data_IF_031436218657
#
_entry.id   IF_031436218657
#
_cell.length_a   1.000
_cell.length_b   1.000
_cell.length_c   1.000
_cell.angle_alpha   90.00
_cell.angle_beta   90.00
_cell.angle_gamma   90.00
#
_symmetry.space_group_name_H-M   'P 1'
#
loop_
_entity.id
_entity.type
_entity.pdbx_description
1 polymer ?
#
# COMPACT_ATOMS: atom_id res chain seq x y z
N UNK A 1 52.77 -3.75 37.55
CA UNK A 1 51.33 -4.74 36.86
C UNK A 1 51.09 -4.53 35.45
N UNK A 2 51.42 -5.46 34.69
CA UNK A 2 51.18 -5.34 33.34
C UNK A 2 49.93 -6.00 32.98
N UNK A 3 49.12 -5.01 32.29
CA UNK A 3 47.35 -5.14 31.89
C UNK A 3 47.76 -5.92 30.47
N UNK A 4 47.65 -7.20 30.69
CA UNK A 4 47.18 -8.06 29.09
C UNK A 4 46.14 -8.17 28.88
N UNK A 5 45.98 -7.04 27.88
CA UNK A 5 44.99 -7.29 26.93
C UNK A 5 44.47 -8.78 25.74
N UNK A 6 43.99 -9.11 26.67
CA UNK A 6 43.58 -10.41 25.75
C UNK A 6 43.11 -9.79 24.28
N UNK A 7 43.52 -9.92 23.65
CA UNK A 7 43.06 -9.57 21.94
C UNK A 7 41.96 -10.96 21.72
N UNK A 8 41.18 -10.72 22.04
CA UNK A 8 39.81 -11.70 21.09
C UNK A 8 39.70 -11.36 19.77
N UNK A 9 40.76 -12.38 19.23
CA UNK A 9 40.52 -12.84 17.83
C UNK A 9 39.00 -12.82 17.28
N UNK A 10 38.60 -11.91 16.67
CA UNK A 10 37.23 -12.06 15.94
C UNK A 10 37.52 -13.03 15.45
N UNK A 11 36.79 -13.99 15.22
CA UNK A 11 36.99 -15.15 14.39
C UNK A 11 36.15 -14.69 13.22
N UNK A 12 36.73 -14.32 11.73
CA UNK A 12 36.12 -13.87 10.69
C UNK A 12 35.33 -15.04 10.34
N UNK A 13 34.06 -14.83 10.48
CA UNK A 13 33.03 -15.77 10.16
C UNK A 13 32.98 -16.07 8.63
N UNK A 14 34.29 -17.10 8.29
CA UNK A 14 33.86 -17.42 6.93
C UNK A 14 32.56 -18.29 6.94
N UNK A 15 31.22 -17.44 6.65
CA UNK A 15 30.25 -18.59 6.56
C UNK A 15 30.17 -18.80 5.01
N UNK A 16 30.72 -20.27 5.08
CA UNK A 16 31.02 -21.08 3.18
C UNK A 16 29.06 -21.08 3.00
N UNK A 17 28.78 -20.54 1.90
CA UNK A 17 27.97 -19.90 1.43
C UNK A 17 27.14 -21.49 0.30
N UNK A 18 26.48 -22.07 1.54
CA UNK A 18 25.99 -23.29 0.83
C UNK A 18 25.30 -23.75 0.12
N UNK A 19 24.54 -22.55 -0.35
CA UNK A 19 23.51 -22.03 -1.24
C UNK A 19 23.43 -21.55 -2.24
N UNK A 20 22.53 -21.35 -3.38
CA UNK A 20 22.93 -20.33 -4.64
C UNK A 20 21.53 -19.09 -4.31
N UNK A 21 22.15 -18.13 -4.06
CA UNK A 21 21.65 -16.71 -3.70
C UNK A 21 21.34 -15.94 -4.95
N UNK A 22 20.06 -15.92 -5.64
CA UNK A 22 19.73 -14.81 -6.35
C UNK A 22 18.84 -13.81 -5.76
N UNK A 23 18.95 -12.36 -6.95
CA UNK A 23 18.21 -11.42 -6.98
C UNK A 23 17.59 -11.53 -8.19
N UNK A 24 16.75 -10.63 -8.05
CA UNK A 24 15.42 -10.10 -9.25
C UNK A 24 15.13 -8.93 -9.64
N UNK A 25 15.15 -8.34 -10.51
CA UNK A 25 15.26 -7.41 -11.18
C UNK A 25 13.73 -7.43 -12.22
N UNK A 26 12.73 -7.08 -11.79
CA UNK A 26 11.52 -7.45 -12.84
C UNK A 26 11.21 -5.79 -13.34
N UNK A 27 10.73 -6.13 -15.05
CA UNK A 27 10.28 -5.22 -15.90
C UNK A 27 9.51 -6.12 -16.74
N UNK A 28 8.57 -5.29 -17.32
CA UNK A 28 7.60 -5.80 -18.21
C UNK A 28 8.04 -6.32 -19.25
N UNK A 29 9.10 -5.91 -19.66
CA UNK A 29 9.90 -6.65 -21.11
C UNK A 29 11.46 -7.47 -20.98
N UNK A 30 12.10 -7.25 -19.83
CA UNK A 30 12.82 -8.50 -19.19
C UNK A 30 13.07 -8.40 -17.92
N UNK A 31 13.72 -9.59 -17.53
CA UNK A 31 13.87 -9.81 -16.51
C UNK A 31 15.61 -10.48 -16.07
N UNK A 32 16.29 -9.56 -15.15
CA UNK A 32 17.77 -9.33 -14.70
C UNK A 32 17.70 -10.46 -13.60
N UNK A 33 18.51 -11.53 -13.45
CA UNK A 33 19.28 -12.66 -12.77
C UNK A 33 20.53 -12.52 -12.34
N UNK A 34 20.67 -11.79 -11.42
CA UNK A 34 22.17 -11.65 -10.51
C UNK A 34 22.55 -12.73 -9.66
N UNK A 35 23.02 -13.37 -9.77
CA UNK A 35 23.56 -15.05 -8.33
C UNK A 35 24.76 -15.10 -8.52
N UNK A 36 24.91 -15.75 -7.29
CA UNK A 36 25.99 -15.92 -6.45
C UNK A 36 25.79 -17.42 -6.04
N UNK A 37 26.67 -18.59 -6.40
CA UNK A 37 26.90 -19.93 -6.39
C UNK A 37 28.09 -20.49 -5.57
N UNK A 38 27.77 -21.35 -4.39
CA UNK A 38 28.93 -21.83 -3.70
C UNK A 38 30.14 -22.45 -4.79
N UNK A 39 31.57 -22.28 -4.36
CA UNK A 39 32.57 -22.57 -5.34
C UNK A 39 32.84 -21.89 -6.53
N UNK A 40 32.10 -20.66 -6.59
CA UNK A 40 32.18 -19.12 -7.53
C UNK A 40 33.00 -18.34 -7.21
N UNK A 41 33.94 -18.31 -5.85
CA UNK A 41 34.28 -17.48 -4.67
C UNK A 41 33.53 -15.92 -4.91
N UNK A 42 33.93 -14.90 -4.76
CA UNK A 42 33.04 -13.62 -4.42
C UNK A 42 32.30 -13.58 -5.96
N UNK A 43 32.49 -13.92 -7.29
CA UNK A 43 31.88 -13.75 -8.65
C UNK A 43 30.59 -13.43 -8.28
N UNK A 44 29.57 -12.71 -9.01
CA UNK A 44 28.06 -12.67 -9.37
C UNK A 44 28.00 -13.09 -10.99
N UNK A 45 27.08 -14.04 -11.32
CA UNK A 45 26.56 -13.91 -12.49
C UNK A 45 25.60 -13.70 -12.90
N UNK A 46 25.44 -12.74 -14.28
CA UNK A 46 23.85 -12.00 -14.49
C UNK A 46 23.52 -12.83 -15.64
N UNK A 47 22.53 -12.60 -15.39
CA UNK A 47 21.59 -13.21 -16.38
C UNK A 47 20.27 -12.62 -16.76
N UNK A 48 19.84 -12.43 -18.28
CA UNK A 48 18.54 -11.93 -18.39
C UNK A 48 17.59 -12.72 -19.13
N UNK A 49 16.39 -13.05 -19.11
CA UNK A 49 15.38 -13.47 -19.72
C UNK A 49 13.97 -12.49 -19.81
N UNK A 50 12.91 -13.16 -20.96
CA UNK A 50 12.16 -12.48 -21.14
C UNK A 50 11.50 -12.26 -20.26
N UNK A 51 10.88 -10.45 -20.18
CA UNK A 51 10.01 -10.67 -18.92
C UNK A 51 8.48 -11.08 -18.93
N UNK A 52 8.17 -12.12 -17.79
CA UNK A 52 6.78 -12.78 -17.50
C UNK A 52 7.24 -14.34 -18.13
N UNK A 53 8.45 -14.80 -18.81
CA UNK A 53 8.85 -15.66 -18.52
C UNK A 53 9.18 -16.85 -17.44
N UNK A 54 8.36 -17.73 -16.60
CA UNK A 54 8.55 -18.20 -15.41
C UNK A 54 9.68 -19.37 -15.64
N UNK A 55 9.02 -20.01 -16.99
CA UNK A 55 9.84 -21.44 -17.55
C UNK A 55 11.44 -20.81 -17.78
N UNK A 56 11.93 -20.00 -18.61
CA UNK A 56 12.90 -19.89 -18.71
C UNK A 56 13.74 -19.01 -17.62
N UNK A 57 12.98 -18.88 -16.26
CA UNK A 57 13.81 -18.36 -15.46
C UNK A 57 13.94 -19.37 -14.57
N UNK A 58 13.23 -20.11 -14.18
CA UNK A 58 13.48 -21.56 -13.52
C UNK A 58 14.33 -22.12 -14.24
N UNK A 59 14.63 -22.76 -15.72
CA UNK A 59 15.77 -23.22 -16.09
C UNK A 59 17.08 -22.46 -16.41
N UNK A 60 17.01 -21.33 -15.72
CA UNK A 60 17.94 -20.85 -15.40
C UNK A 60 18.79 -20.88 -14.36
N UNK A 61 17.91 -21.00 -13.14
CA UNK A 61 18.08 -21.25 -11.64
C UNK A 61 18.87 -22.03 -11.48
N UNK A 62 18.06 -23.35 -12.23
CA UNK A 62 18.53 -24.66 -12.03
C UNK A 62 19.59 -24.94 -12.69
N UNK A 63 20.22 -24.23 -14.10
CA UNK A 63 21.46 -24.17 -14.69
C UNK A 63 22.53 -23.70 -14.03
N UNK A 64 22.36 -22.64 -12.80
CA UNK A 64 23.42 -21.75 -11.87
C UNK A 64 23.35 -23.16 -10.66
N UNK A 65 22.54 -23.57 -10.31
CA UNK A 65 22.29 -24.50 -9.12
C UNK A 65 23.38 -26.21 -9.67
N UNK A 66 22.78 -26.54 -10.79
CA UNK A 66 23.84 -27.83 -11.27
C UNK A 66 25.00 -27.16 -11.57
N UNK A 67 25.57 -25.91 -12.07
CA UNK A 67 27.38 -25.72 -11.91
C UNK A 67 27.92 -25.64 -10.87
N UNK A 68 26.67 -25.26 -9.66
CA UNK A 68 27.17 -24.99 -8.13
C UNK A 68 27.41 -26.86 -7.55
N UNK A 69 26.24 -27.23 -7.86
CA UNK A 69 26.79 -28.88 -7.80
C UNK A 69 28.26 -29.55 -8.16
N UNK A 70 28.14 -29.46 -9.61
CA UNK A 70 29.51 -29.98 -10.34
C UNK A 70 30.65 -29.08 -9.67
N UNK A 71 30.32 -27.94 -8.88
CA UNK A 71 32.11 -27.01 -8.32
C UNK A 71 31.86 -27.70 -7.28
N UNK A 72 31.37 -27.81 -6.35
CA UNK A 72 31.12 -28.43 -4.88
C UNK A 72 31.21 -29.52 -4.71
N UNK A 73 31.02 -30.84 -5.69
CA UNK A 73 30.87 -31.96 -5.06
C UNK A 73 29.39 -32.46 -3.92
N UNK A 74 29.01 -31.29 -3.84
CA UNK A 74 27.71 -31.43 -2.51
C UNK A 74 26.44 -32.01 -3.14
N UNK A 75 25.38 -32.46 -2.52
CA UNK A 75 23.96 -32.55 -2.47
C UNK A 75 23.16 -31.13 -3.28
N UNK A 76 22.30 -31.49 -3.74
CA UNK A 76 21.75 -30.12 -4.00
C UNK A 76 21.67 -28.74 -3.82
N UNK A 77 22.27 -27.36 -3.88
CA UNK A 77 22.37 -26.66 -2.67
C UNK A 77 20.61 -26.11 -3.27
N UNK A 78 20.13 -25.57 -1.64
CA UNK A 78 19.07 -24.69 -1.83
C UNK A 78 19.54 -23.24 -2.95
N UNK A 79 18.22 -22.93 -3.18
CA UNK A 79 18.34 -21.50 -4.28
C UNK A 79 17.34 -20.75 -3.61
N UNK A 80 18.09 -19.41 -3.01
CA UNK A 80 17.66 -18.70 -2.61
C UNK A 80 17.23 -16.98 -3.25
N UNK A 81 16.13 -17.01 -3.33
CA UNK A 81 15.75 -15.86 -4.46
C UNK A 81 15.05 -15.16 -3.57
N UNK A 82 15.43 -13.46 -4.10
CA UNK A 82 14.76 -12.03 -3.68
C UNK A 82 14.50 -11.11 -4.96
N UNK A 83 13.06 -10.46 -4.45
CA UNK A 83 12.70 -9.49 -5.55
C UNK A 83 12.55 -8.55 -4.64
N UNK A 84 12.46 -7.43 -5.76
CA UNK A 84 11.89 -6.07 -4.75
C UNK A 84 10.51 -6.23 -4.94
N UNK A 85 9.92 -5.65 -3.75
CA UNK A 85 8.16 -4.98 -3.56
C UNK A 85 7.58 -3.80 -4.56
N UNK A 86 7.16 -4.51 -5.95
CA UNK A 86 6.93 -3.33 -7.05
C UNK A 86 5.72 -3.76 -7.73
N UNK A 87 5.75 -2.69 -8.91
CA UNK A 87 4.33 -2.98 -9.78
C UNK A 87 4.10 -4.33 -10.30
N UNK A 88 5.06 -5.18 -9.99
CA UNK A 88 4.85 -6.89 -10.57
C UNK A 88 4.17 -7.89 -9.62
N UNK A 89 3.72 -6.81 -8.78
CA UNK A 89 3.13 -7.50 -7.59
C UNK A 89 3.35 -9.14 -6.76
N UNK A 90 3.18 -9.47 -6.18
CA UNK A 90 3.41 -11.08 -5.54
C UNK A 90 3.13 -12.67 -6.66
N UNK A 91 2.88 -11.98 -7.51
CA UNK A 91 2.95 -13.63 -8.03
C UNK A 91 3.84 -14.46 -8.35
N UNK A 92 4.72 -13.80 -8.76
CA UNK A 92 6.07 -14.55 -9.43
C UNK A 92 6.86 -15.23 -8.04
N UNK A 93 7.01 -14.48 -6.77
CA UNK A 93 6.68 -14.75 -5.61
C UNK A 93 6.28 -16.33 -5.07
N UNK A 94 4.96 -16.12 -5.12
CA UNK A 94 4.22 -17.30 -5.18
C UNK A 94 4.33 -18.44 -6.12
N UNK A 95 4.84 -18.26 -7.25
CA UNK A 95 5.05 -19.19 -8.26
C UNK A 95 6.44 -19.86 -8.21
N UNK A 96 7.37 -19.16 -7.34
CA UNK A 96 9.12 -19.47 -7.22
C UNK A 96 8.14 -19.97 -6.25
N UNK A 97 8.07 -20.09 -4.77
CA UNK A 97 7.41 -20.92 -3.59
C UNK A 97 6.81 -22.11 -3.95
N UNK A 98 5.77 -22.20 -4.61
CA UNK A 98 5.31 -23.47 -5.32
C UNK A 98 6.10 -24.06 -6.11
N UNK A 99 7.04 -23.85 -6.08
CA UNK A 99 7.94 -24.57 -7.30
C UNK A 99 9.49 -25.22 -5.86
N UNK A 100 9.41 -24.86 -4.95
CA UNK A 100 10.36 -25.07 -3.93
C UNK A 100 11.34 -24.37 -3.65
N UNK A 101 11.35 -23.40 -4.32
CA UNK A 101 12.18 -22.11 -4.02
C UNK A 101 11.93 -21.15 -2.42
N UNK A 102 13.28 -21.28 -1.96
CA UNK A 102 12.93 -19.97 -0.56
C UNK A 102 12.86 -18.49 -1.00
N UNK A 103 11.60 -18.02 -1.45
CA UNK A 103 11.48 -16.69 -2.17
C UNK A 103 11.42 -15.61 -1.21
N UNK A 104 12.08 -14.35 -1.33
CA UNK A 104 12.02 -13.35 -0.17
C UNK A 104 11.51 -11.99 -0.96
N UNK A 105 10.52 -10.85 -0.66
CA UNK A 105 10.51 -10.09 -1.05
C UNK A 105 10.80 -9.05 -0.30
N UNK A 106 11.38 -7.68 -0.63
CA UNK A 106 12.02 -6.94 0.08
C UNK A 106 11.56 -5.12 0.12
N UNK A 107 11.33 -4.50 0.64
CA UNK A 107 11.32 -2.82 0.58
C UNK A 107 12.50 -2.15 -0.11
N UNK A 108 12.63 -2.29 -1.27
CA UNK A 108 13.89 -1.49 -1.84
C UNK A 108 14.41 -0.56 -0.98
N UNK A 109 13.06 0.45 -0.54
CA UNK A 109 13.17 1.59 0.56
C UNK A 109 14.16 1.70 1.43
N UNK A 110 14.12 0.19 2.04
CA UNK A 110 14.73 -0.18 3.41
C UNK A 110 16.12 -0.27 3.66
N UNK A 111 16.56 -0.53 2.00
CA UNK A 111 17.94 -1.05 1.77
C UNK A 111 18.97 -0.15 2.14
N UNK A 112 19.93 -0.42 2.80
CA UNK A 112 20.95 1.09 2.65
C UNK A 112 21.92 1.64 1.77
N UNK A 113 21.14 2.37 0.88
CA UNK A 113 22.03 2.71 0.11
C UNK A 113 23.48 3.58 0.22
N UNK A 114 24.72 3.44 -0.16
CA UNK A 114 25.78 4.58 -0.06
C UNK A 114 24.77 5.52 -0.55
N UNK A 115 24.81 7.21 0.46
CA UNK A 115 24.50 8.40 0.26
C UNK A 115 25.49 9.15 -0.65
N UNK A 116 26.70 8.66 -0.84
CA UNK A 116 28.26 9.64 -1.46
C UNK A 116 27.91 9.28 -2.48
N UNK A 117 27.64 8.18 -3.78
CA UNK A 117 27.69 8.06 -5.24
C UNK A 117 26.56 8.57 -5.83
N UNK A 118 26.01 9.50 -5.96
CA UNK A 118 25.01 9.86 -7.38
C UNK A 118 25.32 9.31 -8.30
N UNK A 119 25.60 7.64 -8.50
CA UNK A 119 26.34 7.04 -9.78
C UNK A 119 24.87 6.77 -10.91
N UNK A 120 25.04 6.83 -11.67
CA UNK A 120 23.78 6.61 -12.74
C UNK A 120 23.39 4.79 -12.11
N UNK A 121 22.34 5.43 -12.17
CA UNK A 121 21.02 4.36 -12.08
C UNK A 121 20.94 3.24 -13.16
N UNK A 122 21.86 2.18 -13.07
CA UNK A 122 21.60 1.10 -14.13
C UNK A 122 21.34 -0.28 -13.51
N UNK A 123 20.54 -1.40 -13.81
CA UNK A 123 20.06 -2.47 -13.24
C UNK A 123 20.93 -3.42 -13.05
N UNK A 124 22.02 -3.23 -13.40
CA UNK A 124 23.32 -4.00 -13.01
C UNK A 124 24.09 -3.35 -11.16
N UNK A 125 23.85 -2.57 -11.28
CA UNK A 125 24.12 -1.81 -10.00
C UNK A 125 23.13 -2.12 -8.77
N UNK A 126 21.89 -2.25 -9.55
CA UNK A 126 20.46 -2.15 -8.27
C UNK A 126 20.81 -4.10 -8.44
N UNK A 127 20.83 -5.00 -9.05
CA UNK A 127 20.82 -5.95 -9.12
C UNK A 127 22.25 -6.66 -8.10
N UNK A 128 23.49 -6.34 -8.19
CA UNK A 128 24.55 -6.53 -7.60
C UNK A 128 23.62 -6.06 -5.68
N UNK A 129 23.35 -4.71 -5.72
CA UNK A 129 23.53 -3.91 -4.25
C UNK A 129 21.89 -5.27 -3.49
N UNK A 130 20.98 -5.58 -4.75
CA UNK A 130 19.86 -6.61 -4.17
C UNK A 130 20.36 -7.82 -3.03
N UNK A 131 21.32 -8.46 -4.37
CA UNK A 131 22.01 -9.48 -3.71
C UNK A 131 22.94 -10.06 -2.56
N UNK A 132 23.30 -8.80 -2.72
CA UNK A 132 24.28 -8.49 -1.21
C UNK A 132 23.15 -8.00 -0.26
N UNK A 133 22.41 -7.27 0.02
CA UNK A 133 21.33 -6.97 0.81
C UNK A 133 20.60 -8.79 1.29
N UNK A 134 20.42 -9.44 0.36
CA UNK A 134 19.85 -10.31 0.49
C UNK A 134 21.06 -11.54 1.39
N UNK A 135 22.33 -11.47 0.89
CA UNK A 135 23.32 -12.27 1.31
C UNK A 135 23.74 -11.95 2.96
N UNK A 136 23.49 -10.62 3.20
CA UNK A 136 24.29 -10.06 4.32
C UNK A 136 22.30 -10.37 5.24
N UNK A 137 21.75 -10.13 4.93
CA UNK A 137 20.19 -10.54 5.57
C UNK A 137 20.25 -11.94 5.91
N UNK A 138 20.56 -12.61 5.06
CA UNK A 138 20.81 -14.73 5.42
C UNK A 138 21.74 -14.54 6.32
N UNK A 139 23.17 -13.81 6.38
CA UNK A 139 23.72 -14.14 7.77
C UNK A 139 23.47 -13.48 9.40
N UNK A 140 22.55 -13.30 9.03
CA UNK A 140 21.25 -12.59 10.15
C UNK A 140 22.61 -11.05 10.57
N UNK A 141 22.24 -10.41 9.61
CA UNK A 141 23.39 -8.67 9.83
C UNK A 141 22.06 -7.98 10.53
N UNK A 142 21.85 -7.01 11.40
CA UNK A 142 21.22 -6.15 11.93
C UNK A 142 20.83 -5.30 10.32
N UNK A 143 19.51 -4.78 10.19
CA UNK A 143 19.14 -3.05 9.90
C UNK A 143 19.83 -3.28 8.45
N UNK A 144 20.44 -4.57 7.84
CA UNK A 144 20.27 -4.53 6.18
C UNK A 144 18.82 -4.11 5.86
N UNK A 145 18.39 -4.70 5.33
CA UNK A 145 17.14 -4.29 4.74
C UNK A 145 15.28 -5.22 5.62
N UNK A 146 14.26 -4.80 5.03
CA UNK A 146 13.30 -5.00 5.58
C UNK A 146 12.77 -5.93 4.81
N UNK A 147 12.52 -7.25 4.60
CA UNK A 147 11.48 -8.32 4.24
C UNK A 147 9.98 -7.67 4.20
N UNK A 148 9.64 -8.10 3.06
CA UNK A 148 7.75 -7.80 3.05
C UNK A 148 7.55 -9.10 2.95
N UNK A 149 6.00 -9.16 4.23
CA UNK A 149 5.25 -10.10 4.07
C UNK A 149 4.22 -10.34 2.93
N UNK A 150 4.26 -10.75 1.80
CA UNK A 150 3.33 -10.78 0.77
C UNK A 150 2.12 -11.19 1.16
N UNK A 151 1.38 -10.25 0.61
CA UNK A 151 -0.26 -10.48 0.54
C UNK A 151 -0.79 -11.72 0.59
N UNK A 152 -1.59 -12.78 0.93
CA UNK A 152 -2.52 -13.60 0.48
C UNK A 152 -3.18 -13.31 -1.02
N UNK A 153 -3.36 -14.38 -1.94
CA UNK A 153 -4.60 -13.47 -2.98
C UNK A 153 -5.66 -12.57 -2.48
N UNK A 154 -6.40 -12.93 -1.47
CA UNK A 154 -7.20 -12.89 -0.77
C UNK A 154 -7.43 -11.78 -0.25
N UNK A 155 -6.36 -11.32 0.49
CA UNK A 155 -5.66 -9.94 0.88
C UNK A 155 -5.58 -8.82 -0.16
N UNK A 156 -5.03 -9.60 -1.22
CA UNK A 156 -4.53 -7.98 -2.37
C UNK A 156 -6.17 -8.17 -2.68
N UNK A 157 -6.90 -9.29 -3.14
CA UNK A 157 -8.28 -8.74 -3.62
C UNK A 157 -9.59 -8.01 -2.91
N UNK A 158 -9.51 -8.14 -1.21
CA UNK A 158 -10.21 -7.45 -0.38
C UNK A 158 -9.95 -5.89 -0.33
N UNK A 159 -8.41 -5.84 -0.78
CA UNK A 159 -7.54 -4.45 -0.72
C UNK A 159 -8.17 -3.69 -2.61
N UNK A 160 -8.20 -4.13 -3.09
CA UNK A 160 -8.87 -3.96 -4.68
C UNK A 160 -9.99 -2.60 -4.67
N UNK A 161 -10.83 -3.26 -3.56
CA UNK A 161 -12.66 -2.10 -3.79
C UNK A 161 -11.63 -0.99 -3.43
N UNK A 162 -11.32 -0.80 -2.09
CA UNK A 162 -10.72 0.59 -1.17
C UNK A 162 -9.69 0.85 -2.29
N UNK A 163 -8.71 0.51 -3.29
CA UNK A 163 -7.90 1.32 -4.25
C UNK A 163 -8.56 1.65 -5.66
N UNK A 164 -9.66 0.85 -6.05
CA UNK A 164 -11.07 1.30 -7.11
C UNK A 164 -11.18 2.77 -6.90
N UNK A 165 -12.23 2.00 -5.77
CA UNK A 165 -12.96 3.78 -5.26
C UNK A 165 -11.75 4.81 -4.87
N UNK A 166 -10.52 4.64 -4.68
CA UNK A 166 -9.71 5.88 -4.61
C UNK A 166 -9.37 6.40 -6.35
N UNK A 167 -9.25 5.65 -7.25
CA UNK A 167 -9.00 6.15 -8.97
C UNK A 167 -10.37 6.54 -8.98
N UNK A 168 -11.46 6.23 -9.10
CA UNK A 168 -12.82 6.85 -9.30
C UNK A 168 -13.18 8.08 -8.70
N UNK A 169 -12.88 8.19 -7.49
CA UNK A 169 -12.58 9.59 -6.27
C UNK A 169 -12.06 10.40 -7.75
N UNK A 170 -10.48 10.37 -7.45
CA UNK A 170 -10.02 10.85 -8.95
C UNK A 170 -10.43 11.25 -10.06
N UNK A 171 -10.91 10.36 -10.68
CA UNK A 171 -11.41 10.51 -11.80
C UNK A 171 -12.85 11.55 -12.01
N UNK A 172 -13.49 11.37 -10.74
CA UNK A 172 -14.86 12.33 -10.70
C UNK A 172 -14.43 13.71 -10.27
N UNK A 173 -13.27 13.89 -9.71
CA UNK A 173 -12.96 15.03 -9.25
C UNK A 173 -12.05 16.12 -10.41
N UNK A 174 -11.46 14.89 -11.37
CA UNK A 174 -11.01 15.58 -12.61
C UNK A 174 -12.31 15.91 -13.63
N UNK A 175 -13.61 15.14 -13.55
CA UNK A 175 -14.53 15.33 -14.83
C UNK A 175 -15.49 16.65 -14.04
N UNK A 176 -15.54 16.86 -13.14
CA UNK A 176 -16.29 17.99 -12.40
C UNK A 176 -15.43 19.35 -12.74
N UNK A 177 -13.94 19.06 -12.21
CA UNK A 177 -13.45 20.32 -12.68
C UNK A 177 -12.98 20.81 -14.32
N UNK A 178 -13.51 19.78 -15.05
CA UNK A 178 -13.53 19.49 -16.71
C UNK A 178 -14.57 20.61 -16.85
N UNK A 179 -15.61 19.97 -16.23
CA UNK A 179 -17.30 20.85 -16.82
C UNK A 179 -16.82 22.27 -15.90
N UNK A 180 -16.74 22.20 -14.60
CA UNK A 180 -16.81 23.41 -13.81
C UNK A 180 -15.67 24.14 -15.13
N UNK A 181 -14.32 23.84 -15.51
CA UNK A 181 -13.77 25.32 -16.58
C UNK A 181 -14.04 25.23 -17.56
N UNK A 182 -14.82 24.49 -18.67
CA UNK A 182 -16.00 24.52 -19.36
C UNK A 182 -17.06 26.08 -19.60
N UNK A 183 -17.55 25.93 -18.35
CA UNK A 183 -18.91 26.42 -17.84
C UNK A 183 -18.00 27.59 -17.60
N UNK A 184 -17.19 28.29 -17.17
CA UNK A 184 -16.22 29.16 -16.67
C UNK A 184 -15.81 30.17 -17.48
N UNK A 185 -15.23 29.29 -18.73
CA UNK A 185 -15.09 30.04 -20.11
C UNK A 185 -15.89 30.38 -20.62
N UNK A 186 -17.02 30.57 -20.28
CA UNK A 186 -18.33 31.20 -20.92
C UNK A 186 -19.22 32.04 -19.75
N UNK A 187 -18.23 32.45 -18.44
CA UNK A 187 -18.93 33.40 -17.83
C UNK A 187 -19.97 32.58 -16.90
N UNK A 188 -19.93 31.20 -16.64
CA UNK A 188 -20.77 30.70 -15.73
C UNK A 188 -20.03 29.78 -14.39
N UNK A 189 -20.03 30.79 -13.64
CA UNK A 189 -19.27 29.85 -12.28
C UNK A 189 -20.09 29.22 -11.26
N UNK A 190 -21.01 29.29 -11.30
CA UNK A 190 -22.07 28.59 -10.11
C UNK A 190 -22.44 27.13 -10.45
N UNK A 191 -22.29 26.81 -11.52
CA UNK A 191 -22.78 25.72 -11.82
C UNK A 191 -22.00 24.46 -10.82
N UNK A 192 -23.10 23.10 -10.57
CA UNK A 192 -22.45 22.24 -9.50
C UNK A 192 -22.89 20.56 -10.18
N UNK A 193 -22.05 19.79 -11.12
CA UNK A 193 -22.11 18.92 -11.44
C UNK A 193 -22.55 17.80 -10.73
N UNK A 194 -22.21 18.48 -9.28
CA UNK A 194 -22.55 16.70 -8.48
C UNK A 194 -24.26 17.22 -8.10
N UNK A 195 -24.83 17.92 -8.22
CA UNK A 195 -26.21 18.11 -8.25
C UNK A 195 -27.09 17.18 -8.54
N UNK A 196 -28.56 16.95 -8.10
CA UNK A 196 -28.97 15.62 -8.38
C UNK A 196 -29.62 16.25 -10.20
N UNK A 197 -30.23 17.37 -9.99
CA UNK A 197 -30.91 18.25 -11.00
C UNK A 197 -29.81 18.57 -11.96
N UNK A 198 -28.60 18.14 -11.88
CA UNK A 198 -27.64 19.08 -13.11
C UNK A 198 -28.16 18.81 -14.41
N UNK A 199 -28.88 17.94 -14.96
CA UNK A 199 -29.10 18.26 -16.43
C UNK A 199 -30.51 19.60 -16.66
N UNK A 200 -31.01 18.90 -15.34
CA UNK A 200 -32.22 20.42 -15.86
C UNK A 200 -31.75 21.87 -15.72
N UNK A 201 -30.47 21.84 -14.68
CA UNK A 201 -30.33 22.86 -14.81
C UNK A 201 -28.89 23.60 -16.00
N UNK A 202 -28.45 22.23 -16.45
CA UNK A 202 -27.89 22.83 -17.96
C UNK A 202 -29.03 23.34 -18.71
N UNK A 203 -30.00 23.27 -18.96
CA UNK A 203 -30.77 23.89 -20.09
C UNK A 203 -30.71 24.84 -20.21
N UNK A 204 -31.45 25.54 -19.07
CA UNK A 204 -31.33 26.72 -19.04
C UNK A 204 -30.51 28.52 -18.67
N UNK A 205 -29.31 27.13 -18.72
CA UNK A 205 -28.02 28.42 -18.46
C UNK A 205 -27.83 29.18 -20.04
N UNK A 206 -27.57 30.40 -19.68
CA UNK A 206 -26.58 31.61 -20.62
C UNK A 206 -25.55 31.88 -20.14
N UNK A 207 -24.73 32.19 -21.21
CA UNK A 207 -23.65 32.72 -21.26
C UNK A 207 -23.30 33.95 -20.66
N UNK A 208 -22.36 34.44 -20.06
CA UNK A 208 -22.38 35.59 -18.77
C UNK A 208 -22.52 37.21 -20.19
N UNK A 209 -22.48 36.75 -21.42
CA UNK A 209 -23.05 38.12 -22.45
C UNK A 209 -24.28 37.69 -22.38
N UNK A 210 -25.23 36.74 -22.05
CA UNK A 210 -26.97 36.77 -22.60
C UNK A 210 -26.92 35.46 -23.23
N UNK A 211 -26.25 35.15 -24.07
CA UNK A 211 -26.28 33.89 -24.91
C UNK A 211 -26.51 32.64 -24.46
N UNK A 212 -27.42 31.88 -25.22
CA UNK A 212 -27.65 30.40 -24.97
C UNK A 212 -26.18 29.78 -24.94
N UNK A 213 -26.25 28.24 -24.33
CA UNK A 213 -24.70 27.64 -24.71
C UNK A 213 -24.85 27.29 -26.12
N UNK A 214 -23.79 27.61 -26.94
CA UNK A 214 -23.58 26.91 -27.99
C UNK A 214 -23.86 25.03 -28.29
N UNK A 215 -24.24 24.76 -29.44
CA UNK A 215 -24.72 23.32 -29.74
C UNK A 215 -24.03 22.25 -29.01
N UNK A 216 -22.39 22.82 -29.62
CA UNK A 216 -21.22 21.75 -29.59
C UNK A 216 -21.19 21.48 -28.28
N UNK A 217 -20.25 22.98 -27.48
CA UNK A 217 -20.20 22.76 -26.20
C UNK A 217 -21.57 21.92 -25.20
N UNK A 218 -22.97 22.39 -25.63
CA UNK A 218 -24.39 21.46 -25.11
C UNK A 218 -24.22 20.21 -24.60
N UNK A 219 -23.90 19.80 -26.18
CA UNK A 219 -23.21 18.52 -26.55
C UNK A 219 -21.95 17.80 -25.51
N UNK A 220 -21.20 18.57 -25.52
CA UNK A 220 -20.17 18.35 -24.90
C UNK A 220 -20.17 17.65 -23.57
N UNK A 221 -20.65 18.71 -22.79
CA UNK A 221 -21.40 18.83 -21.78
C UNK A 221 -22.58 17.38 -21.22
N UNK A 222 -23.32 16.98 -22.12
CA UNK A 222 -23.79 16.18 -21.82
C UNK A 222 -23.16 14.69 -21.75
N UNK A 223 -22.29 14.91 -22.77
CA UNK A 223 -21.28 13.61 -22.99
C UNK A 223 -20.62 13.47 -21.73
N UNK A 224 -20.16 14.62 -20.75
CA UNK A 224 -19.00 14.79 -19.71
C UNK A 224 -20.23 13.89 -18.79
N UNK A 225 -21.17 14.71 -18.82
CA UNK A 225 -22.23 14.05 -17.63
C UNK A 225 -23.20 12.88 -17.73
N UNK A 226 -22.99 11.74 -19.33
CA UNK A 226 -23.07 10.90 -19.08
C UNK A 226 -22.12 9.86 -18.10
N UNK A 227 -20.58 10.41 -18.66
CA UNK A 227 -19.43 9.77 -17.84
C UNK A 227 -19.52 10.13 -16.65
N UNK A 228 -19.64 11.12 -15.86
CA UNK A 228 -19.76 11.52 -14.59
C UNK A 228 -21.07 10.94 -13.92
N UNK A 229 -21.79 10.70 -14.14
CA UNK A 229 -23.29 9.64 -13.78
C UNK A 229 -22.78 8.26 -13.45
N UNK A 230 -21.98 7.30 -14.87
CA UNK A 230 -21.41 6.46 -14.62
C UNK A 230 -20.56 5.91 -13.74
N UNK A 231 -19.00 6.86 -13.87
CA UNK A 231 -19.00 7.23 -12.82
C UNK A 231 -19.26 7.22 -11.05
N UNK A 232 -20.35 7.63 -10.54
CA UNK A 232 -20.92 7.76 -9.62
C UNK A 232 -21.62 6.57 -9.27
N UNK A 233 -22.48 5.83 -10.45
CA UNK A 233 -23.52 4.67 -10.32
C UNK A 233 -21.72 3.58 -9.87
N UNK A 234 -20.43 3.97 -11.11
CA UNK A 234 -19.27 2.62 -10.25
C UNK A 234 -19.08 2.88 -9.00
N UNK A 235 -18.90 4.27 -8.38
CA UNK A 235 -17.95 4.42 -6.90
C UNK A 235 -19.10 3.92 -6.02
N UNK A 236 -20.72 3.95 -6.20
CA UNK A 236 -21.40 3.43 -5.29
C UNK A 236 -21.78 1.74 -5.10
N UNK A 237 -21.77 1.22 -6.33
CA UNK A 237 -21.25 0.09 -6.03
C UNK A 237 -19.79 -0.95 -5.48
N UNK A 238 -18.95 0.00 -5.81
CA UNK A 238 -17.24 -0.33 -5.02
C UNK A 238 -17.64 -0.33 -3.46
N UNK A 239 -18.22 1.06 -3.10
CA UNK A 239 -18.54 0.96 -1.43
C UNK A 239 -19.36 0.46 -1.24
N UNK A 240 -20.39 -0.16 -2.51
CA UNK A 240 -21.47 -0.83 -1.40
C UNK A 240 -20.51 -2.38 -0.80
N UNK A 241 -19.86 -2.97 -2.05
CA UNK A 241 -19.20 -4.33 -2.14
C UNK A 241 -17.91 -3.94 -1.35
N UNK A 242 -17.22 -3.10 -0.77
CA UNK A 242 -16.34 -2.61 0.06
C UNK A 242 -16.85 -2.89 1.57
N UNK A 243 -17.94 -2.13 1.64
CA UNK A 243 -18.76 -2.04 2.70
C UNK A 243 -19.18 -3.64 3.84
N UNK A 244 -20.00 -4.33 2.63
CA UNK A 244 -20.22 -5.78 2.75
C UNK A 244 -19.28 -6.64 3.11
N UNK A 245 -17.96 -6.60 2.46
CA UNK A 245 -16.91 -7.37 2.63
C UNK A 245 -16.04 -7.53 4.00
N UNK A 246 -15.98 -6.18 4.52
CA UNK A 246 -15.50 -5.85 6.29
C UNK A 246 -16.78 -5.86 6.76
N UNK A 247 -17.79 -6.36 6.99
CA UNK A 247 -19.29 -6.14 7.50
C UNK A 247 -19.74 -4.95 8.26
N UNK A 248 -19.61 -4.31 7.18
CA UNK A 248 -20.27 -3.13 7.80
C UNK A 248 -21.62 -3.33 7.49
N UNK A 249 -22.93 -2.56 7.84
CA UNK A 249 -24.31 -2.44 7.23
C UNK A 249 -24.23 -1.65 6.20
N UNK A 250 -24.69 -2.07 4.86
CA UNK A 250 -25.13 -1.29 3.58
C UNK A 250 -26.06 0.19 4.10
N UNK A 251 -25.50 0.96 3.82
CA UNK A 251 -25.68 2.31 3.65
C UNK A 251 -27.46 2.45 3.32
N UNK A 252 -28.39 3.08 3.62
CA UNK A 252 -30.17 2.34 3.24
C UNK A 252 -30.03 3.22 2.31
N UNK A 253 -30.14 3.16 0.62
CA UNK A 253 -30.26 4.01 -0.28
C UNK A 253 -31.23 4.63 0.28
N UNK A 254 -31.70 5.66 0.19
CA UNK A 254 -32.90 6.74 -0.05
C UNK A 254 -33.79 6.51 -1.38
N UNK A 255 -34.95 5.46 -1.31
CA UNK A 255 -34.62 4.79 -3.10
C UNK A 255 -35.37 5.83 -3.87
N UNK A 256 -34.40 6.83 -5.26
CA UNK A 256 -35.08 7.11 -6.04
C UNK A 256 -35.29 5.99 -6.77
N UNK A 257 -36.98 6.20 -7.13
CA UNK A 257 -38.08 5.51 -8.11
C UNK A 257 -37.25 5.43 -9.28
N UNK A 258 -36.32 4.22 -9.95
CA UNK A 258 -36.00 4.49 -11.42
C UNK A 258 -36.71 3.37 -11.82
N UNK A 259 -37.76 3.61 -12.89
CA UNK A 259 -38.49 2.56 -13.76
C UNK A 259 -37.28 1.43 -13.83
N UNK A 260 -37.63 -0.07 -14.05
CA UNK A 260 -37.02 -1.15 -14.17
C UNK A 260 -36.78 -1.42 -15.91
N UNK A 261 -35.60 -0.77 -16.88
CA UNK A 261 -35.48 -1.76 -17.99
C UNK A 261 -36.04 -3.20 -18.40
N UNK A 262 -36.63 -3.01 -19.38
CA UNK A 262 -37.84 -4.10 -19.60
C UNK A 262 -36.30 -5.46 -19.61
N UNK A 263 -36.72 -6.63 -19.33
CA UNK A 263 -35.97 -7.62 -19.32
C UNK A 263 -35.78 -8.35 -20.94
N UNK A 264 -34.47 -8.32 -21.54
CA UNK A 264 -34.91 -9.43 -22.88
C UNK A 264 -33.99 -10.63 -22.14
N UNK A 265 -34.92 -11.97 -22.75
CA UNK A 265 -34.68 -12.85 -22.88
C UNK A 265 -33.31 -13.86 -22.85
N UNK A 266 -32.67 -14.09 -21.89
CA UNK A 266 -31.35 -14.50 -21.61
C UNK A 266 -31.54 -16.17 -22.47
N UNK A 267 -30.54 -16.02 -23.26
CA UNK A 267 -30.15 -17.37 -23.99
C UNK A 267 -29.93 -18.77 -23.29
N UNK A 268 -30.37 -19.75 -22.79
CA UNK A 268 -29.78 -20.97 -22.24
C UNK A 268 -28.43 -21.39 -22.49
N UNK A 269 -27.55 -21.02 -21.61
CA UNK A 269 -26.44 -22.00 -22.02
C UNK A 269 -26.56 -22.90 -20.73
N UNK A 270 -25.85 -23.94 -21.17
CA UNK A 270 -26.05 -25.37 -20.37
C UNK A 270 -25.11 -25.37 -18.92
N UNK A 271 -26.06 -26.22 -18.16
CA UNK A 271 -25.46 -25.74 -16.68
C UNK A 271 -23.90 -27.55 -16.45
N UNK A 272 -22.57 -27.34 -16.73
CA UNK A 272 -22.18 -28.38 -15.97
C UNK A 272 -21.76 -27.96 -14.60
N UNK A 273 -22.36 -28.97 -13.80
CA UNK A 273 -22.14 -28.69 -12.01
C UNK A 273 -20.95 -28.50 -11.65
N UNK A 274 -20.23 -27.74 -11.37
CA UNK A 274 -18.70 -27.85 -10.81
C UNK A 274 -19.25 -27.65 -8.89
N UNK A 275 -19.28 -28.58 -8.22
CA UNK A 275 -19.12 -28.63 -7.05
C UNK A 275 -18.36 -28.03 -6.39
N UNK A 276 -18.26 -26.97 -6.46
CA UNK A 276 -17.28 -25.53 -5.60
C UNK A 276 -17.45 -25.78 -3.90
N UNK A 277 -16.96 -26.82 -2.86
CA UNK A 277 -17.32 -26.54 -1.85
C UNK A 277 -16.52 -25.34 -1.54
N UNK A 278 -17.96 -24.90 -0.92
CA UNK A 278 -17.45 -23.38 -0.04
C UNK A 278 -16.75 -23.53 0.89
N UNK A 279 -15.03 -23.32 0.78
CA UNK A 279 -14.08 -23.34 1.61
C UNK A 279 -14.53 -21.99 2.85
N UNK A 280 -14.58 -22.53 3.97
CA UNK A 280 -14.64 -21.23 5.60
C UNK A 280 -13.79 -20.31 5.02
N UNK A 281 -14.34 -18.93 4.76
CA UNK A 281 -13.47 -17.91 5.17
C UNK A 281 -11.92 -17.76 5.74
N UNK A 282 -10.76 -17.53 4.94
CA UNK A 282 -10.08 -17.61 5.55
C UNK A 282 -9.79 -16.96 6.60
N UNK A 283 -9.24 -17.58 8.10
CA UNK A 283 -8.79 -16.80 9.25
C UNK A 283 -8.39 -15.26 9.22
N UNK A 284 -7.91 -15.09 8.26
CA UNK A 284 -7.37 -13.63 7.71
C UNK A 284 -8.88 -12.41 7.45
N UNK A 285 -9.71 -13.53 6.80
CA UNK A 285 -10.67 -12.15 6.36
C UNK A 285 -11.51 -12.18 7.15
N UNK A 286 -11.75 -12.82 8.61
CA UNK A 286 -12.04 -12.73 9.84
C UNK A 286 -12.14 -12.01 10.60
N UNK A 287 -10.22 -11.71 10.92
CA UNK A 287 -9.78 -10.59 11.76
C UNK A 287 -9.96 -9.48 11.12
N UNK A 288 -9.60 -9.43 10.09
CA UNK A 288 -9.93 -7.93 9.02
C UNK A 288 -11.83 -7.17 9.38
N UNK A 289 -12.36 -8.50 9.91
CA UNK A 289 -13.86 -7.94 9.90
C UNK A 289 -13.89 -7.70 11.01
N UNK A 290 -13.71 -8.37 12.12
CA UNK A 290 -13.41 -7.98 13.51
C UNK A 290 -12.90 -6.96 13.89
N UNK A 291 -11.72 -6.30 13.44
CA UNK A 291 -11.12 -4.88 12.83
C UNK A 291 -11.73 -4.24 12.86
N UNK A 292 -12.50 -4.54 11.45
CA UNK A 292 -13.60 -3.18 11.29
C UNK A 292 -14.85 -3.05 12.22
N UNK A 293 -15.77 -4.32 12.48
CA UNK A 293 -16.47 -4.09 13.46
C UNK A 293 -16.28 -3.14 14.58
N UNK A 294 -14.77 -3.22 15.33
CA UNK A 294 -14.33 -2.45 16.48
C UNK A 294 -14.25 -1.03 15.85
N UNK A 295 -13.65 -0.79 14.74
CA UNK A 295 -13.07 0.82 14.30
C UNK A 295 -14.61 1.46 14.05
N UNK A 296 -15.54 0.94 13.47
CA UNK A 296 -16.68 1.50 13.44
C UNK A 296 -17.14 2.06 14.29
N UNK A 297 -17.16 1.33 15.57
CA UNK A 297 -17.85 2.09 16.78
C UNK A 297 -17.23 3.09 17.23
N UNK A 298 -15.67 3.35 16.91
CA UNK A 298 -15.03 4.60 17.01
C UNK A 298 -16.00 6.39 16.71
N UNK A 299 -16.63 7.21 17.40
CA UNK A 299 -16.84 8.62 16.56
C UNK A 299 -15.68 9.49 15.98
N UNK A 300 -16.14 9.44 14.78
CA UNK A 300 -15.28 10.15 13.40
C UNK A 300 -14.83 9.35 12.84
N UNK A 301 -14.59 8.16 12.65
CA UNK A 301 -14.19 6.50 11.67
C UNK A 301 -15.30 6.44 10.75
N UNK A 302 -15.05 6.63 10.03
CA UNK A 302 -16.32 6.33 8.87
C UNK A 302 -15.94 5.02 8.19
N UNK A 303 -16.79 4.36 7.17
CA UNK A 303 -16.60 2.97 6.84
C UNK A 303 -15.42 3.29 6.17
N UNK A 304 -15.16 4.28 4.71
CA UNK A 304 -13.79 4.58 4.60
C UNK A 304 -12.56 4.20 5.34
N UNK A 305 -12.41 4.98 6.40
CA UNK A 305 -11.36 4.82 7.41
C UNK A 305 -11.32 3.49 7.68
N UNK A 306 -12.14 2.71 8.21
CA UNK A 306 -12.30 1.46 8.64
C UNK A 306 -12.26 0.55 7.57
N UNK A 307 -12.34 0.87 6.49
CA UNK A 307 -11.87 -0.61 5.15
C UNK A 307 -10.89 -0.28 5.43
N UNK A 308 -10.09 0.95 5.41
CA UNK A 308 -8.35 0.83 5.04
C UNK A 308 -7.58 0.51 6.03
N UNK A 309 -7.74 1.13 7.71
CA UNK A 309 -7.43 0.24 8.83
C UNK A 309 -7.64 -1.00 8.74
N UNK A 310 -8.44 -1.22 8.67
CA UNK A 310 -8.71 -2.93 8.93
C UNK A 310 -7.84 -4.39 7.59
N UNK A 311 -7.96 -3.28 6.41
CA UNK A 311 -7.17 -4.09 5.12
C UNK A 311 -5.86 -3.70 4.96
N UNK A 312 -5.73 -2.43 5.36
CA UNK A 312 -3.37 -2.35 5.06
C UNK A 312 -2.92 -2.21 6.03
N UNK A 313 -3.48 -1.96 7.28
CA UNK A 313 -2.85 -1.76 8.22
C UNK A 313 -2.96 -2.96 10.20
N UNK A 314 -4.21 -2.75 10.54
CA UNK A 314 -4.06 -3.37 11.79
C UNK A 314 -4.71 -4.79 12.06
N UNK A 315 -4.68 -5.56 10.18
CA UNK A 315 -5.08 -7.10 10.14
C UNK A 315 -3.64 -7.72 10.90
N UNK A 316 -2.73 -7.17 10.88
CA UNK A 316 -1.28 -7.59 11.16
C UNK A 316 -0.96 -7.37 12.59
N UNK A 317 -0.36 -8.77 12.52
CA UNK A 317 0.36 -8.58 14.41
C UNK A 317 1.65 -7.67 14.08
N UNK A 318 1.50 -6.60 15.35
CA UNK A 318 2.83 -6.04 15.74
C UNK A 318 3.15 -6.45 17.22
N UNK A 319 4.61 -6.75 17.24
CA UNK A 319 5.17 -7.04 18.20
C UNK A 319 5.37 -6.10 19.33
N UNK A 320 5.39 -5.03 19.46
CA UNK A 320 5.60 -3.80 19.75
C UNK A 320 5.27 -2.18 19.39
N UNK A 321 4.49 -1.32 19.89
CA UNK A 321 4.42 0.22 19.65
C UNK A 321 5.47 0.60 18.34
N UNK A 322 6.70 0.00 18.80
CA UNK A 322 7.94 0.41 17.64
C UNK A 322 7.18 0.08 16.33
N UNK A 323 7.28 -1.06 16.29
CA UNK A 323 7.27 -1.63 14.87
C UNK A 323 6.06 -0.94 14.88
N UNK A 324 4.61 -0.94 15.02
CA UNK A 324 3.52 -0.56 14.65
C UNK A 324 3.60 1.00 13.88
N UNK A 325 4.47 1.83 14.55
CA UNK A 325 4.90 3.26 14.60
C UNK A 325 5.47 3.13 12.97
N UNK A 326 6.59 2.54 12.84
CA UNK A 326 7.14 2.38 11.98
C UNK A 326 6.53 2.01 10.47
N UNK A 327 5.80 0.96 10.89
CA UNK A 327 5.21 0.21 9.96
C UNK A 327 3.62 1.59 8.97
N UNK A 328 3.41 2.33 9.74
CA UNK A 328 2.48 3.55 9.68
C UNK A 328 3.21 4.44 8.67
N UNK A 329 4.70 4.23 8.61
CA UNK A 329 5.78 4.96 7.78
C UNK A 329 5.74 6.78 8.19
N UNK A 330 5.02 6.86 9.82
CA UNK A 330 5.14 7.81 10.06
C UNK A 330 6.15 8.61 11.15
N UNK A 331 7.44 7.77 11.17
CA UNK A 331 8.02 8.02 12.50
C UNK A 331 9.13 8.80 11.84
N UNK A 332 9.80 10.04 12.66
CA UNK A 332 10.68 11.02 12.30
C UNK A 332 11.83 10.08 11.99
N UNK A 333 12.85 10.41 11.47
CA UNK A 333 14.09 10.42 10.83
C UNK A 333 15.11 11.19 11.41
N UNK A 334 15.41 11.26 12.73
CA UNK A 334 16.19 11.97 13.24
C UNK A 334 17.65 12.42 12.60
N UNK A 335 18.65 13.18 12.39
CA UNK A 335 19.91 13.42 11.52
C UNK A 335 20.72 13.92 12.56
N UNK A 336 21.25 13.19 13.31
CA UNK A 336 22.01 13.29 14.19
C UNK A 336 23.78 13.11 14.38
N UNK A 337 24.21 14.31 14.27
CA UNK A 337 25.81 14.40 13.73
C UNK A 337 26.36 15.09 14.59
N UNK A 338 27.24 15.01 15.39
CA UNK A 338 27.87 15.84 16.54
C UNK A 338 27.20 16.87 16.93
N UNK A 339 27.36 18.35 16.88
CA UNK A 339 26.74 18.96 17.73
C UNK A 339 25.44 19.49 16.46
N UNK A 340 25.44 18.55 14.98
CA UNK A 340 23.56 19.06 14.52
C UNK A 340 22.75 17.84 14.81
N UNK A 341 21.65 18.35 15.45
CA UNK A 341 20.36 17.41 15.74
C UNK A 341 19.09 18.24 14.57
N UNK A 342 19.07 17.64 13.77
CA UNK A 342 17.90 18.11 12.52
C UNK A 342 17.01 16.70 12.21
N UNK A 343 15.88 16.84 12.21
CA UNK A 343 14.96 15.97 11.97
C UNK A 343 14.42 16.55 10.21
N UNK A 344 15.19 14.89 9.59
CA UNK A 344 14.58 15.15 8.19
C UNK A 344 12.95 15.19 7.89
N UNK A 345 12.24 15.04 8.87
CA UNK A 345 10.41 14.41 8.60
C UNK A 345 10.49 13.16 8.71
N UNK A 346 9.09 12.64 8.03
CA UNK A 346 8.88 11.34 8.43
C UNK A 346 9.30 10.58 7.06
N UNK A 347 10.23 9.50 8.25
CA UNK A 347 10.87 8.28 6.95
C UNK A 347 9.78 7.67 5.52
N UNK A 348 8.74 7.79 5.50
CA UNK A 348 8.00 7.38 4.46
C UNK A 348 8.15 6.15 4.10
N UNK A 349 9.01 5.57 5.11
CA UNK A 349 8.77 3.97 4.59
C UNK A 349 7.46 3.11 5.18
N UNK A 350 7.33 2.08 4.45
CA UNK A 350 6.01 1.25 4.74
C UNK A 350 5.01 1.76 4.07
N UNK A 351 3.71 1.26 4.28
CA UNK A 351 1.96 1.78 3.68
C UNK A 351 1.84 3.15 3.24
N UNK A 352 1.89 3.45 2.09
CA UNK A 352 2.00 4.99 1.71
C UNK A 352 0.71 5.20 2.13
N UNK A 353 -0.44 4.43 1.36
CA UNK A 353 -2.15 4.55 1.74
C UNK A 353 -2.15 4.90 3.34
N UNK A 354 -1.77 3.75 4.04
CA UNK A 354 -2.24 3.86 5.53
C UNK A 354 -1.12 5.33 5.77
N UNK A 355 -0.27 5.37 5.58
CA UNK A 355 0.00 6.46 6.02
C UNK A 355 -0.91 7.89 5.86
N UNK A 356 -0.96 8.17 4.45
CA UNK A 356 -2.11 9.56 4.09
C UNK A 356 -3.67 9.29 4.78
N UNK A 357 -3.93 8.29 5.13
CA UNK A 357 -5.46 7.70 5.68
C UNK A 357 -5.20 8.28 7.02
N UNK A 358 -3.96 7.52 7.76
CA UNK A 358 -3.90 8.18 8.90
C UNK A 358 -3.73 9.91 9.05
N UNK A 359 -3.17 10.22 8.37
CA UNK A 359 -2.82 12.03 8.16
C UNK A 359 -4.23 12.72 7.96
N UNK A 360 -5.41 12.02 7.26
CA UNK A 360 -6.86 12.51 7.08
C UNK A 360 -7.41 12.58 8.61
N UNK A 361 -7.15 11.11 9.43
CA UNK A 361 -8.17 10.95 10.24
C UNK A 361 -7.44 12.12 11.34
N UNK A 362 -6.23 12.15 11.40
CA UNK A 362 -5.48 13.13 12.32
C UNK A 362 -5.92 14.17 12.20
N UNK A 363 -6.02 14.94 10.88
CA UNK A 363 -7.10 16.32 10.87
C UNK A 363 -8.40 16.11 11.43
N UNK A 364 -9.01 14.92 11.06
CA UNK A 364 -10.12 14.75 11.36
C UNK A 364 -10.51 14.75 13.05
N UNK A 365 -9.87 14.39 13.82
CA UNK A 365 -9.43 13.75 15.09
C UNK A 365 -10.08 14.42 16.06
N UNK A 366 -9.39 16.03 15.55
CA UNK A 366 -9.67 16.80 17.09
C UNK A 366 -11.54 17.09 17.12
N UNK A 367 -11.85 17.37 15.77
CA UNK A 367 -12.76 17.90 15.24
C UNK A 367 -14.25 16.61 16.39
N UNK A 368 -14.14 15.61 15.87
CA UNK A 368 -15.45 14.00 16.32
C UNK A 368 -14.96 13.86 17.33
N UNK A 369 -13.38 14.15 17.94
CA UNK A 369 -12.87 13.41 19.65
C UNK A 369 -12.49 14.54 20.06
N UNK A 370 -13.00 15.98 20.89
CA UNK A 370 -12.65 17.03 21.17
C UNK A 370 -12.19 16.57 22.72
N UNK A 371 -12.64 15.30 23.25
CA UNK A 371 -12.27 15.01 24.73
C UNK A 371 -11.29 14.02 24.91
N UNK A 372 -11.00 13.08 23.95
CA UNK A 372 -10.11 12.41 23.74
C UNK A 372 -8.44 12.96 24.24
N UNK A 373 -8.33 12.09 25.29
CA UNK A 373 -6.12 12.79 25.96
C UNK A 373 -5.62 12.67 24.83
N UNK A 374 -5.53 12.44 23.38
CA UNK A 374 -5.00 12.59 21.98
C UNK A 374 -4.92 14.01 21.80
N UNK A 375 -6.55 14.29 21.92
CA UNK A 375 -7.08 15.69 21.48
C UNK A 375 -6.20 16.63 22.11
N UNK A 376 -6.36 16.62 23.84
CA UNK A 376 -5.82 17.43 24.32
C UNK A 376 -4.47 17.71 24.13
N UNK A 377 -3.74 16.65 24.62
CA UNK A 377 -2.38 16.46 23.73
C UNK A 377 -1.78 17.32 23.11
N UNK A 378 -2.62 16.98 21.78
CA UNK A 378 -2.30 18.00 20.48
C UNK A 378 -2.67 19.41 20.33
N UNK A 379 -3.86 20.01 21.43
CA UNK A 379 -4.19 21.41 21.96
C UNK A 379 -2.82 21.82 22.71
N UNK A 380 -2.62 20.88 23.47
CA UNK A 380 -1.47 21.91 24.36
C UNK A 380 -0.13 21.44 23.50
N UNK A 381 0.26 20.49 22.81
CA UNK A 381 1.51 20.83 21.68
C UNK A 381 0.90 22.02 21.66
N UNK A 382 0.42 22.60 20.43
CA UNK A 382 0.00 23.36 19.76
C UNK A 382 -0.49 24.81 20.37
N UNK A 383 -0.53 25.28 21.23
CA UNK A 383 -0.26 26.20 22.12
C UNK A 383 0.72 26.66 22.09
N UNK A 384 1.91 26.04 22.39
CA UNK A 384 3.45 25.86 23.00
C UNK A 384 4.31 25.95 21.31
N UNK A 385 3.71 25.44 20.18
CA UNK A 385 4.33 25.61 18.96
C UNK A 385 4.76 27.08 18.54
N UNK A 386 5.64 26.98 18.04
CA UNK A 386 6.20 28.37 17.05
C UNK A 386 6.46 27.90 15.61
N UNK A 387 6.30 29.10 14.92
CA UNK A 387 6.98 29.02 13.28
C UNK A 387 5.86 28.09 12.87
N UNK A 388 6.86 28.46 10.57
CA UNK A 388 5.80 27.52 9.87
C UNK A 388 6.03 26.05 9.96
N UNK A 389 4.96 25.85 9.47
CA UNK A 389 4.87 24.14 9.46
C UNK A 389 4.70 23.60 11.26
N UNK A 390 4.81 24.29 11.94
CA UNK A 390 4.28 23.68 13.45
C UNK A 390 3.06 22.65 13.25
N UNK A 391 1.89 23.30 12.82
CA UNK A 391 0.74 22.27 13.26
C UNK A 391 0.57 21.43 12.28
N UNK A 392 1.27 21.05 10.92
CA UNK A 392 1.19 20.31 9.84
C UNK A 392 2.16 19.03 10.97
N UNK A 393 3.38 19.60 11.70
CA UNK A 393 4.32 18.53 12.43
C UNK A 393 3.55 18.14 13.73
N UNK A 394 3.08 18.51 14.21
CA UNK A 394 1.85 18.03 15.03
C UNK A 394 1.21 16.56 15.05
N UNK A 395 -0.10 17.44 13.70
CA UNK A 395 -0.55 16.26 13.19
C UNK A 395 -0.33 15.21 12.31
N UNK A 396 1.30 15.36 11.80
CA UNK A 396 1.62 13.57 11.52
C UNK A 396 2.17 13.25 12.92
N UNK A 397 2.50 13.84 13.87
CA UNK A 397 2.87 13.14 15.27
C UNK A 397 1.53 12.49 16.01
N UNK A 398 0.23 13.14 15.58
CA UNK A 398 -0.91 12.93 15.63
C UNK A 398 -1.18 11.53 15.49
N UNK A 399 -1.03 11.32 14.51
CA UNK A 399 -1.44 10.30 13.23
C UNK A 399 -0.68 8.87 14.04
N UNK A 400 0.28 9.53 14.25
CA UNK A 400 1.50 8.28 14.66
C UNK A 400 1.00 7.57 16.21
N UNK A 401 0.23 8.64 16.98
CA UNK A 401 0.02 8.31 18.28
C UNK A 401 -1.42 7.24 18.17
N UNK A 402 -1.93 8.34 17.27
CA UNK A 402 -3.52 7.85 16.76
C UNK A 402 -3.61 6.16 16.52
N UNK A 403 -2.36 5.83 15.64
CA UNK A 403 -2.33 4.35 14.85
C UNK A 403 -1.98 3.34 15.95
N UNK A 404 -1.12 3.85 16.77
CA UNK A 404 -0.57 2.83 17.98
C UNK A 404 -1.84 2.79 18.76
N UNK A 405 -2.79 3.75 19.47
CA UNK A 405 -3.56 3.98 19.80
C UNK A 405 -4.89 2.92 19.55
N UNK A 406 -4.93 2.87 18.19
CA UNK A 406 -6.25 2.39 17.17
C UNK A 406 -5.58 0.82 17.41
N UNK A 407 -4.47 0.47 17.11
CA UNK A 407 -3.67 -1.11 17.21
C UNK A 407 -3.85 -1.48 18.36
N UNK A 408 -3.72 -0.69 20.14
CA UNK A 408 -3.88 -1.37 20.97
C UNK A 408 -5.32 -1.31 21.46
N UNK A 409 -6.26 -0.74 20.54
CA UNK A 409 -7.85 -0.67 20.71
C UNK A 409 -8.23 -2.27 19.98
N UNK A 410 -7.39 -2.44 19.06
CA UNK A 410 -7.95 -3.54 17.70
C UNK A 410 -7.49 -4.92 18.61
N UNK A 411 -6.51 -4.76 19.00
CA UNK A 411 -5.44 -6.09 19.13
C UNK A 411 -5.20 -6.61 20.96
N UNK A 412 -5.28 -5.43 21.81
CA UNK A 412 -5.56 -5.43 23.05
C UNK A 412 -7.05 -5.36 23.54
N UNK A 413 -8.09 -4.54 22.99
CA UNK A 413 -9.45 -4.08 23.54
C UNK A 413 -8.89 -2.65 24.65
N UNK A 414 -7.80 -2.43 24.34
CA UNK A 414 -7.67 -1.31 25.27
C UNK A 414 -7.96 0.18 24.46
N UNK A 415 -9.29 0.53 25.78
CA UNK A 415 -10.49 1.95 25.07
C UNK A 415 -9.15 3.23 24.61
N UNK A 416 -9.32 3.66 23.60
CA UNK A 416 -9.05 5.08 23.87
C UNK A 416 -9.18 5.99 24.87
N UNK A 417 -8.17 6.39 25.82
CA UNK A 417 -8.64 7.28 26.84
C UNK A 417 -9.88 8.61 26.17
N UNK A 418 -11.19 9.01 27.04
CA UNK A 418 -11.68 9.94 26.55
C UNK A 418 -12.25 10.50 24.82
N UNK A 419 -12.27 8.38 24.50
CA UNK A 419 -12.76 8.70 23.21
C UNK A 419 -14.25 8.30 23.48
N UNK A 420 -14.93 8.93 22.14
CA UNK A 420 -16.75 8.67 21.97
C UNK A 420 -16.62 7.79 21.47
N UNK A 421 -17.57 6.83 21.49
CA UNK A 421 -17.94 5.81 20.95
C UNK A 421 -19.30 6.28 20.49
N UNK A 422 -19.65 5.56 19.41
CA UNK A 422 -20.97 5.27 18.46
C UNK A 422 -21.36 4.40 19.12
N UNK A 423 -23.24 4.34 19.83
CA UNK A 423 -23.68 3.88 20.14
C UNK A 423 -24.68 2.20 18.80
#
# INVERSE_FOLDING_TARGET
MSIDHVRTETAAIKTQINAVFASLELSRSKWVVTSISPGAGEKMSRHVVEGGDLSALCDRLEAVEAKARTRTGSQKPEIIVMQEAGLDGFWLHRALQARGYTSHVVDAASIAAPRRKRKKKTDRLDGEALLRALLAWSRGEPRVCSMVRPPTPEQEDVRRACRERKELVKERIVHVNRIKGLLFAQGIGDYEPLRRDRRRRLEPLRTGDGRALEPNLKKQLNRMLDRLELLLDQLAEVEQARDERVGLAPKRKKAAAKAAPTAQPACAASQGAIDEGMAAPAATTTRAVGVAQMLIKVGGIGAEFTSVLSTEGLERDFRNRRQAGSFSGLTSTPWISGQLDHEQGVSKAGNPRLRTTMIQLAWLWPTHQPHSALTRWYKDKLAHASGRGAKQKLVVALARKLFIALWRYTAFGEPIEGAIMKA
#
